data_IF_526960141201
#
_entry.id   IF_526960141201
#
_cell.length_a   1.000
_cell.length_b   1.000
_cell.length_c   1.000
_cell.angle_alpha   90.00
_cell.angle_beta   90.00
_cell.angle_gamma   90.00
#
_symmetry.space_group_name_H-M   'P 1'
#
loop_
_entity.id
_entity.type
_entity.pdbx_description
1 polymer ?
#
# COMPACT_ATOMS: atom_id res chain seq x y z
N UNK A 1 22.00 -22.84 22.45
CA UNK A 1 22.26 -21.67 22.73
C UNK A 1 24.16 -21.72 22.64
N UNK A 2 25.23 -21.17 21.30
CA UNK A 2 26.44 -21.08 21.32
C UNK A 2 26.50 -19.68 20.14
N UNK A 3 27.40 -19.02 20.86
CA UNK A 3 28.24 -17.54 20.52
C UNK A 3 28.15 -17.10 19.27
N UNK A 4 27.63 -16.07 18.92
CA UNK A 4 27.39 -15.15 18.62
C UNK A 4 29.04 -14.32 18.86
N UNK A 5 29.66 -13.52 17.91
CA UNK A 5 30.23 -12.22 17.86
C UNK A 5 30.29 -11.36 17.06
N UNK A 6 29.53 -10.11 17.33
CA UNK A 6 30.72 -9.28 17.22
C UNK A 6 31.57 -8.82 15.94
N UNK A 7 30.72 -7.64 15.10
CA UNK A 7 31.81 -7.17 14.16
C UNK A 7 30.79 -6.11 13.32
N UNK A 8 30.30 -4.99 14.30
CA UNK A 8 31.10 -3.65 13.85
C UNK A 8 31.24 -3.23 12.91
N UNK A 9 30.50 -2.76 11.88
CA UNK A 9 30.53 -2.27 10.65
C UNK A 9 29.77 -0.60 10.51
N UNK A 10 30.26 0.40 11.07
CA UNK A 10 30.74 1.12 10.05
C UNK A 10 30.13 2.37 9.59
N UNK A 11 29.88 3.79 10.62
CA UNK A 11 29.00 4.59 9.93
C UNK A 11 29.50 5.44 8.73
N UNK A 12 28.91 5.79 7.75
CA UNK A 12 29.39 5.86 6.60
C UNK A 12 28.05 7.31 6.81
N UNK A 13 28.67 8.52 7.21
CA UNK A 13 28.26 9.81 6.83
C UNK A 13 28.96 9.99 5.37
N UNK A 14 27.61 10.75 4.29
CA UNK A 14 28.75 10.91 3.53
C UNK A 14 27.42 11.46 2.37
N UNK A 15 27.12 12.88 2.38
CA UNK A 15 27.03 14.15 1.43
C UNK A 15 25.46 14.13 0.64
N UNK A 16 24.72 14.68 0.68
CA UNK A 16 23.82 14.93 -0.56
C UNK A 16 25.14 15.91 -0.77
N UNK A 17 24.32 16.14 -2.91
CA UNK A 17 24.65 17.24 -3.49
C UNK A 17 23.64 17.70 -4.80
N UNK A 18 23.60 19.39 -5.06
CA UNK A 18 22.16 19.50 -6.00
C UNK A 18 22.65 19.36 -6.95
N UNK A 19 21.84 19.70 -7.72
CA UNK A 19 21.67 19.98 -9.18
C UNK A 19 22.67 20.89 -10.28
N UNK A 20 22.68 20.45 -11.51
CA UNK A 20 22.56 22.09 -12.26
C UNK A 20 21.38 21.86 -13.51
N UNK A 21 20.49 22.52 -13.39
CA UNK A 21 20.28 23.32 -14.82
C UNK A 21 20.90 23.25 -15.90
N UNK A 22 20.07 22.80 -17.08
CA UNK A 22 20.05 23.40 -18.71
C UNK A 22 19.19 23.33 -19.35
N UNK A 23 18.76 25.24 -19.37
CA UNK A 23 17.66 25.21 -20.26
C UNK A 23 18.09 25.86 -21.83
N UNK A 24 17.17 25.19 -22.76
CA UNK A 24 18.21 25.65 -24.11
C UNK A 24 16.66 26.39 -24.57
N UNK A 25 16.15 27.54 -24.60
CA UNK A 25 15.02 27.96 -25.77
C UNK A 25 15.90 28.36 -26.89
N UNK A 26 15.37 27.95 -28.31
CA UNK A 26 15.33 28.80 -28.91
C UNK A 26 14.44 28.29 -30.23
N UNK A 27 13.75 28.22 -30.79
CA UNK A 27 12.85 29.11 -31.12
C UNK A 27 13.38 28.78 -32.88
N UNK A 28 12.44 29.14 -33.95
CA UNK A 28 11.19 29.42 -34.30
C UNK A 28 10.85 29.00 -35.91
N UNK A 29 9.52 28.80 -35.87
CA UNK A 29 8.89 28.40 -36.75
C UNK A 29 7.51 28.94 -37.28
N UNK A 30 6.47 29.75 -37.30
CA UNK A 30 5.40 30.30 -37.31
C UNK A 30 4.78 29.86 -38.43
N UNK A 31 3.88 29.35 -38.30
CA UNK A 31 2.83 29.65 -39.96
C UNK A 31 0.98 29.94 -39.13
N UNK A 32 0.77 30.96 -39.68
CA UNK A 32 -0.29 31.68 -38.92
C UNK A 32 -1.65 30.37 -39.95
N UNK A 33 -2.16 29.72 -38.62
CA UNK A 33 -3.44 29.19 -39.36
C UNK A 33 -4.44 29.99 -38.55
N UNK A 34 -5.12 30.75 -39.12
CA UNK A 34 -6.80 31.15 -39.24
C UNK A 34 -7.20 30.68 -37.87
N UNK A 35 -7.98 31.55 -36.69
CA UNK A 35 -8.75 31.53 -35.79
C UNK A 35 -10.40 31.32 -36.63
N UNK A 36 -10.39 29.75 -36.81
CA UNK A 36 -11.75 29.33 -35.95
C UNK A 36 -12.51 29.17 -35.01
N UNK A 37 -13.14 30.35 -34.48
CA UNK A 37 -13.78 30.48 -33.52
C UNK A 37 -14.69 29.32 -33.50
N UNK A 38 -14.85 28.32 -32.72
CA UNK A 38 -15.46 27.29 -32.49
C UNK A 38 -15.58 27.57 -31.05
N UNK A 39 -17.07 28.38 -30.84
CA UNK A 39 -17.76 28.70 -30.04
C UNK A 39 -18.35 27.20 -29.65
N UNK A 40 -17.13 26.36 -29.22
CA UNK A 40 -18.13 25.27 -28.10
C UNK A 40 -17.60 25.47 -26.72
N UNK A 41 -19.56 25.44 -26.06
CA UNK A 41 -19.50 25.62 -24.75
C UNK A 41 -18.78 24.87 -24.07
N UNK A 42 -17.68 25.88 -22.95
CA UNK A 42 -16.92 24.62 -21.90
C UNK A 42 -18.01 23.56 -21.20
N UNK A 43 -17.72 22.15 -21.45
CA UNK A 43 -18.98 21.59 -20.98
C UNK A 43 -18.59 21.24 -19.48
N UNK A 44 -18.93 21.37 -18.27
CA UNK A 44 -18.99 21.60 -16.77
C UNK A 44 -18.16 20.20 -16.98
N UNK A 45 -16.95 20.73 -16.12
CA UNK A 45 -16.14 19.68 -15.20
C UNK A 45 -17.09 19.20 -14.36
N UNK A 46 -17.24 17.93 -14.71
CA UNK A 46 -18.23 16.72 -13.59
C UNK A 46 -17.60 17.00 -12.41
N UNK A 47 -18.62 17.16 -11.73
CA UNK A 47 -18.33 17.64 -9.88
C UNK A 47 -17.70 16.08 -9.46
N UNK A 48 -16.87 16.98 -8.42
CA UNK A 48 -16.07 15.31 -7.68
C UNK A 48 -17.05 14.19 -6.92
N UNK A 49 -17.12 13.10 -7.22
CA UNK A 49 -17.60 12.22 -6.70
C UNK A 49 -17.32 11.97 -5.77
N UNK A 50 -17.67 12.10 -4.61
CA UNK A 50 -17.43 11.28 -3.32
C UNK A 50 -18.03 10.23 -2.65
N UNK A 51 -17.36 9.19 -2.92
CA UNK A 51 -17.33 7.48 -2.73
C UNK A 51 -16.83 7.61 -1.15
N UNK A 52 -17.52 7.16 -0.47
CA UNK A 52 -17.41 6.33 1.15
C UNK A 52 -16.66 4.94 0.60
N UNK A 53 -15.09 4.89 1.07
CA UNK A 53 -14.53 3.79 0.99
C UNK A 53 -14.44 2.62 2.23
N UNK A 54 -14.92 1.90 2.17
CA UNK A 54 -15.22 0.42 2.86
C UNK A 54 -13.87 -0.30 3.93
N UNK A 55 -13.38 0.58 4.35
CA UNK A 55 -11.80 -0.01 4.66
C UNK A 55 -11.96 -1.29 5.45
N UNK A 56 -11.60 -2.14 5.48
CA UNK A 56 -11.32 -3.66 6.20
C UNK A 56 -10.19 -2.85 7.43
N UNK A 57 -10.90 -3.72 8.70
CA UNK A 57 -9.84 -3.91 9.76
C UNK A 57 -10.06 -5.23 10.78
N UNK A 58 -9.07 -5.34 10.99
CA UNK A 58 -9.18 -7.02 12.16
C UNK A 58 -7.81 -7.19 12.81
N UNK A 59 -7.87 -8.26 13.83
CA UNK A 59 -6.47 -8.50 14.36
C UNK A 59 -6.66 -10.14 13.95
N UNK A 60 -4.59 -10.28 13.84
CA UNK A 60 -4.09 -11.46 14.04
C UNK A 60 -4.98 -12.27 15.37
N UNK A 61 -5.25 -13.85 15.08
CA UNK A 61 -5.62 -14.38 16.24
C UNK A 61 -4.83 -15.76 16.06
N UNK A 62 -4.25 -16.10 15.21
CA UNK A 62 -3.72 -17.02 15.61
C UNK A 62 -2.43 -17.31 14.09
N UNK A 63 -1.73 -17.54 14.56
CA UNK A 63 -0.36 -17.81 13.22
C UNK A 63 0.28 -18.87 13.36
N UNK A 64 0.41 -19.50 12.09
CA UNK A 64 1.26 -20.69 11.71
C UNK A 64 2.78 -20.27 10.62
N UNK A 65 3.50 -19.67 11.05
CA UNK A 65 4.46 -19.40 10.21
C UNK A 65 5.26 -20.51 10.08
N UNK A 66 5.29 -21.34 10.00
CA UNK A 66 6.25 -22.65 9.21
C UNK A 66 5.19 -22.93 7.67
N UNK A 67 3.90 -22.89 8.10
CA UNK A 67 3.11 -22.75 6.45
C UNK A 67 2.66 -21.28 6.10
N UNK A 68 3.40 -20.28 6.80
CA UNK A 68 3.09 -19.02 6.08
C UNK A 68 1.79 -18.95 5.91
N UNK A 69 0.82 -18.79 7.60
CA UNK A 69 -0.61 -18.77 7.51
C UNK A 69 -1.24 -18.02 8.66
N UNK A 70 -1.95 -17.32 8.39
CA UNK A 70 -2.51 -16.63 9.85
C UNK A 70 -3.66 -16.35 9.54
N UNK A 71 -4.97 -16.56 10.90
CA UNK A 71 -6.25 -16.46 11.14
C UNK A 71 -6.57 -14.96 11.36
N UNK A 72 -7.51 -13.96 10.63
CA UNK A 72 -7.61 -12.91 11.51
C UNK A 72 -9.10 -12.92 11.47
N UNK A 73 -8.89 -12.32 12.69
CA UNK A 73 -10.46 -11.99 13.44
C UNK A 73 -10.84 -10.66 13.08
N UNK A 74 -11.68 -10.57 12.28
CA UNK A 74 -12.32 -9.35 11.41
C UNK A 74 -13.65 -8.74 12.26
N UNK A 75 -14.37 -7.86 11.95
CA UNK A 75 -15.98 -7.69 12.58
C UNK A 75 -16.91 -8.38 11.94
N UNK A 76 -17.86 -8.52 12.51
CA UNK A 76 -18.79 -9.45 12.11
C UNK A 76 -19.85 -9.39 11.05
N UNK A 77 -20.30 -9.77 10.04
CA UNK A 77 -20.69 -9.70 8.70
C UNK A 77 -19.59 -8.69 7.83
N UNK A 78 -18.67 -8.44 8.05
CA UNK A 78 -17.58 -7.39 7.33
C UNK A 78 -16.40 -8.50 7.09
N UNK A 79 -16.42 -9.03 6.43
CA UNK A 79 -14.75 -10.31 5.42
C UNK A 79 -14.50 -9.58 4.26
N UNK A 80 -13.50 -9.84 4.39
CA UNK A 80 -12.52 -8.87 2.70
C UNK A 80 -12.64 -10.16 1.70
N UNK A 81 -13.34 -9.64 0.54
CA UNK A 81 -13.10 -9.92 -0.60
C UNK A 81 -11.98 -11.15 -0.52
N UNK A 82 -11.79 -12.98 -1.04
CA UNK A 82 -10.76 -13.52 -1.00
C UNK A 82 -9.94 -13.31 -2.19
N UNK A 83 -8.61 -13.39 -1.62
CA UNK A 83 -7.37 -12.92 -3.02
C UNK A 83 -7.28 -11.46 -2.76
N UNK A 84 -8.15 -10.42 -1.73
CA UNK A 84 -7.89 -9.39 -0.85
C UNK A 84 -6.07 -9.82 -0.85
N UNK A 85 -5.21 -8.38 -0.66
CA UNK A 85 -4.33 -8.04 -0.23
C UNK A 85 -4.67 -7.05 0.86
N UNK A 86 -3.86 -7.66 2.13
CA UNK A 86 -3.95 -6.93 3.17
C UNK A 86 -2.68 -6.26 4.21
N UNK A 87 -2.51 -5.58 4.43
CA UNK A 87 -1.42 -4.96 5.25
C UNK A 87 -1.88 -5.66 6.82
N UNK A 88 -0.47 -6.04 7.64
CA UNK A 88 -0.03 -6.58 8.57
C UNK A 88 0.34 -5.63 9.16
N UNK A 89 0.12 -4.90 10.22
CA UNK A 89 0.79 -3.65 11.32
C UNK A 89 0.94 -4.37 12.81
N UNK A 90 2.38 -3.73 13.36
CA UNK A 90 2.78 -3.68 14.76
C UNK A 90 2.96 -2.57 15.58
N UNK A 91 2.39 -2.00 16.48
CA UNK A 91 2.63 -0.87 17.04
C UNK A 91 2.20 0.57 16.27
N UNK A 92 1.35 0.29 14.66
CA UNK A 92 1.09 1.29 13.87
C UNK A 92 2.76 1.05 12.29
N UNK A 93 3.21 -0.06 13.05
CA UNK A 93 4.67 -0.11 11.50
C UNK A 93 4.18 -1.19 10.54
N UNK A 94 4.46 -0.92 9.40
CA UNK A 94 3.57 -2.28 8.68
C UNK A 94 4.87 -3.67 8.81
N UNK A 95 4.62 -4.71 8.92
CA UNK A 95 5.57 -5.55 9.80
C UNK A 95 5.27 -6.88 8.02
N UNK A 96 4.06 -7.12 7.38
CA UNK A 96 3.87 -8.12 6.52
C UNK A 96 2.26 -7.89 5.72
N UNK A 97 2.22 -8.54 5.24
CA UNK A 97 1.25 -8.26 3.81
C UNK A 97 0.48 -9.72 3.86
N UNK A 98 -0.63 -9.96 3.86
CA UNK A 98 -1.14 -11.10 3.75
C UNK A 98 -2.51 -11.23 2.43
N UNK A 99 -2.54 -12.48 2.36
CA UNK A 99 -3.64 -12.45 0.92
C UNK A 99 -4.87 -13.45 1.43
N UNK A 100 -6.05 -12.98 1.31
CA UNK A 100 -7.30 -13.74 1.71
C UNK A 100 -7.31 -14.85 1.54
N UNK A 101 -7.75 -16.29 1.98
CA UNK A 101 -8.10 -17.53 1.56
C UNK A 101 -9.86 -17.60 1.80
N UNK A 102 -10.08 -18.60 0.85
CA UNK A 102 -11.46 -18.92 1.29
C UNK A 102 -12.23 -19.54 2.01
N UNK A 103 -10.57 -19.27 3.42
CA UNK A 103 -11.61 -20.03 4.23
C UNK A 103 -12.09 -19.24 5.23
N UNK A 104 -13.29 -18.93 5.75
CA UNK A 104 -13.65 -18.06 7.06
C UNK A 104 -14.85 -19.14 7.92
N UNK A 105 -14.84 -18.55 9.06
CA UNK A 105 -15.89 -19.00 9.72
C UNK A 105 -16.53 -17.84 11.20
N UNK A 106 -17.56 -17.28 10.76
CA UNK A 106 -18.18 -16.24 11.45
C UNK A 106 -17.32 -14.80 10.85
N UNK A 107 -16.88 -14.13 12.29
CA UNK A 107 -16.04 -13.08 11.43
C UNK A 107 -14.42 -12.91 11.61
N UNK A 108 -14.02 -14.87 12.20
CA UNK A 108 -13.16 -14.96 11.40
C UNK A 108 -12.23 -15.75 10.05
N UNK A 109 -11.11 -15.25 9.49
CA UNK A 109 -11.10 -15.85 8.20
C UNK A 109 -9.41 -16.25 8.03
N UNK A 110 -9.34 -16.88 7.03
CA UNK A 110 -7.94 -17.39 6.80
C UNK A 110 -7.10 -16.52 6.02
N UNK A 111 -5.40 -16.29 5.86
CA UNK A 111 -4.90 -15.72 4.99
C UNK A 111 -3.96 -15.75 5.05
N UNK A 112 -2.93 -15.93 3.72
CA UNK A 112 -1.80 -16.25 3.62
C UNK A 112 -0.97 -14.93 3.81
N UNK A 113 0.15 -15.38 4.52
CA UNK A 113 1.53 -14.53 4.51
C UNK A 113 2.42 -14.28 3.63
N UNK A 114 2.07 -13.42 2.34
CA UNK A 114 3.00 -13.54 1.64
C UNK A 114 4.66 -12.72 1.42
N UNK A 115 4.66 -11.63 2.51
CA UNK A 115 5.61 -10.85 2.88
C UNK A 115 6.03 -10.67 4.79
N UNK A 116 7.15 -10.74 4.81
CA UNK A 116 7.41 -10.28 6.27
C UNK A 116 6.90 -11.03 7.51
N UNK A 117 6.39 -10.79 8.56
CA UNK A 117 6.18 -11.38 9.85
C UNK A 117 4.33 -11.19 10.41
N UNK A 118 3.72 -11.93 10.90
CA UNK A 118 2.78 -11.47 11.99
C UNK A 118 3.04 -12.13 13.26
N UNK A 119 2.10 -11.52 13.94
CA UNK A 119 2.41 -12.43 15.50
C UNK A 119 0.62 -11.94 15.71
N UNK A 120 0.65 -12.85 16.90
CA UNK A 120 -0.83 -12.63 17.66
C UNK A 120 -1.44 -11.57 18.55
N UNK A 121 -1.85 -10.37 17.67
CA UNK A 121 -2.76 -9.19 17.95
C UNK A 121 -2.20 -7.96 16.98
N UNK A 122 -0.99 -8.20 16.47
CA UNK A 122 -0.90 -7.54 14.90
C UNK A 122 -2.42 -6.97 14.25
N UNK A 123 -2.54 -5.88 13.53
CA UNK A 123 -3.54 -5.44 13.45
C UNK A 123 -3.74 -5.66 11.58
N UNK A 124 -4.89 -6.08 10.75
CA UNK A 124 -4.94 -5.91 9.71
C UNK A 124 -5.67 -5.06 9.00
N UNK A 125 -5.49 -4.19 7.69
CA UNK A 125 -6.18 -3.38 7.23
C UNK A 125 -5.74 -3.51 5.61
N UNK A 126 -6.63 -3.00 4.63
CA UNK A 126 -6.76 -2.95 3.45
C UNK A 126 -6.47 -1.54 2.78
N UNK A 127 -5.55 -0.67 3.87
CA UNK A 127 -4.90 0.23 2.91
C UNK A 127 -3.81 0.24 1.86
#
# INVERSE_FOLDING_TARGET
MRCLPVLLMVVLAGAGCASPKEAKDEAAKATPKERAKSSGKAQPNPAPVIQPVSAFSGKVVLVNAPLKYVVVEGTLGRLPPVEQTLNVYRDGQKVGVVVVSNQARGANFAADLTQGEARVGDTVRSD
#
